data_IF_652901388642
#
_entry.id   IF_652901388642
#
_cell.length_a   1.000
_cell.length_b   1.000
_cell.length_c   1.000
_cell.angle_alpha   90.00
_cell.angle_beta   90.00
_cell.angle_gamma   90.00
#
_symmetry.space_group_name_H-M   'P 1'
#
loop_
_entity.id
_entity.type
_entity.pdbx_description
1 polymer ?
#
# COMPACT_ATOMS: atom_id res chain seq x y z
N UNK A 1 9.46 17.19 -7.59
CA UNK A 1 9.39 15.77 -8.23
C UNK A 1 8.11 14.95 -7.50
N UNK A 2 7.20 14.30 -8.79
CA UNK A 2 5.98 14.06 -8.43
C UNK A 2 6.41 12.52 -7.84
N UNK A 3 5.99 12.20 -7.00
CA UNK A 3 5.82 10.88 -5.99
C UNK A 3 5.43 10.08 -6.60
N UNK A 4 5.17 8.81 -6.95
CA UNK A 4 4.88 7.48 -7.28
C UNK A 4 4.66 6.46 -6.23
N UNK A 5 3.33 5.68 -6.83
CA UNK A 5 2.66 5.00 -5.53
C UNK A 5 2.30 3.72 -6.38
N UNK A 6 2.34 2.90 -5.46
CA UNK A 6 1.88 1.32 -6.25
C UNK A 6 0.75 0.88 -5.48
N UNK A 7 -0.46 1.04 -5.85
CA UNK A 7 -2.17 0.13 -5.40
C UNK A 7 -2.15 -0.83 -5.59
N UNK A 8 -2.32 -1.72 -4.80
CA UNK A 8 -2.10 -3.38 -4.57
C UNK A 8 -3.31 -4.03 -4.02
N UNK A 9 -4.45 -4.22 -5.11
CA UNK A 9 -5.66 -4.76 -4.22
C UNK A 9 -5.90 -6.16 -5.52
N UNK A 10 -6.70 -6.43 -4.98
CA UNK A 10 -7.28 -8.06 -5.79
C UNK A 10 -8.56 -7.15 -6.70
N UNK A 11 -9.35 -6.55 -6.38
CA UNK A 11 -10.41 -5.91 -6.16
C UNK A 11 -10.29 -4.80 -7.46
N UNK A 12 -10.28 -4.47 -9.16
CA UNK A 12 -10.01 -3.21 -9.55
C UNK A 12 -10.79 -2.10 -9.21
N UNK A 13 -11.78 -2.14 -8.79
CA UNK A 13 -13.08 -1.09 -8.90
C UNK A 13 -11.78 -0.67 -7.15
N UNK A 14 -11.43 -0.92 -6.52
CA UNK A 14 -10.97 -0.30 -5.29
C UNK A 14 -9.55 0.01 -6.06
N UNK A 15 -8.73 -0.39 -6.78
CA UNK A 15 -7.73 -0.12 -7.27
C UNK A 15 -7.49 1.47 -7.85
N UNK A 16 -8.16 1.09 -8.75
CA UNK A 16 -9.22 2.46 -9.74
C UNK A 16 -9.40 3.17 -8.93
N UNK A 17 -10.29 3.51 -8.00
CA UNK A 17 -10.35 4.84 -7.13
C UNK A 17 -9.41 5.44 -6.49
N UNK A 18 -8.64 4.69 -5.73
CA UNK A 18 -7.54 4.97 -5.38
C UNK A 18 -6.45 5.71 -6.38
N UNK A 19 -6.00 5.29 -7.47
CA UNK A 19 -5.15 5.79 -8.24
C UNK A 19 -6.24 6.77 -8.59
N UNK A 20 -7.09 7.20 -9.13
CA UNK A 20 -7.84 8.33 -9.90
C UNK A 20 -7.74 9.44 -8.59
N UNK A 21 -7.80 8.89 -7.72
CA UNK A 21 -8.05 10.19 -6.25
C UNK A 21 -6.68 10.35 -6.66
N UNK A 22 -5.29 9.61 -6.18
CA UNK A 22 -4.11 10.05 -6.28
C UNK A 22 -3.60 10.98 -7.59
N UNK A 23 -3.73 10.69 -8.72
CA UNK A 23 -3.46 11.50 -10.03
C UNK A 23 -4.54 12.58 -9.74
N UNK A 24 -5.36 12.61 -9.61
CA UNK A 24 -6.42 13.99 -9.38
C UNK A 24 -5.45 14.96 -8.21
N UNK A 25 -4.45 14.51 -7.59
CA UNK A 25 -4.10 15.29 -6.08
C UNK A 25 -2.77 15.17 -6.53
N UNK A 26 -2.36 14.76 -7.98
CA UNK A 26 -0.58 15.29 -8.41
C UNK A 26 0.24 14.07 -8.00
N UNK A 27 -0.12 13.42 -7.32
CA UNK A 27 0.41 12.20 -7.56
C UNK A 27 0.29 10.98 -8.75
N UNK A 28 1.80 10.44 -9.03
CA UNK A 28 1.94 9.27 -9.43
C UNK A 28 1.53 7.86 -9.28
N UNK A 29 0.52 7.11 -9.76
CA UNK A 29 0.20 5.90 -9.11
C UNK A 29 0.33 5.12 -10.75
N UNK A 30 0.51 3.79 -9.84
CA UNK A 30 0.15 2.70 -10.50
C UNK A 30 -0.63 1.67 -9.87
N UNK A 31 -1.10 0.56 -10.58
CA UNK A 31 -2.27 -0.33 -9.62
C UNK A 31 -1.75 -1.51 -10.47
N UNK A 32 -1.73 -2.84 -9.56
CA UNK A 32 -1.64 -4.20 -9.70
C UNK A 32 -3.05 -4.89 -8.86
N UNK A 33 -3.53 -5.71 -9.72
CA UNK A 33 -4.48 -6.88 -8.84
C UNK A 33 -4.19 -8.31 -8.73
N UNK A 34 -2.87 -8.73 -8.80
CA UNK A 34 -2.34 -9.61 -8.86
C UNK A 34 -0.73 -10.02 -8.02
N UNK A 35 -0.78 -10.02 -6.33
CA UNK A 35 0.42 -9.93 -6.32
C UNK A 35 1.78 -10.73 -6.76
N UNK A 36 1.31 -11.99 -7.62
CA UNK A 36 2.71 -12.70 -7.99
C UNK A 36 2.75 -11.70 -9.37
N UNK A 37 2.24 -11.01 -10.02
CA UNK A 37 2.93 -9.65 -11.11
C UNK A 37 3.46 -8.52 -10.52
N UNK A 38 3.27 -8.30 -9.07
CA UNK A 38 3.92 -7.71 -8.16
C UNK A 38 5.61 -7.93 -8.51
N UNK A 39 5.64 -8.92 -7.97
CA UNK A 39 7.33 -9.18 -7.81
C UNK A 39 7.71 -9.53 -8.99
N UNK A 40 6.79 -10.42 -9.83
CA UNK A 40 7.46 -10.35 -11.09
C UNK A 40 8.38 -9.07 -12.05
N UNK A 41 7.44 -8.19 -11.71
CA UNK A 41 7.70 -6.46 -12.23
C UNK A 41 7.99 -5.63 -11.34
N UNK A 42 8.36 -5.87 -10.02
CA UNK A 42 8.87 -4.81 -9.14
C UNK A 42 10.31 -4.54 -9.39
N UNK A 43 10.15 -2.75 -9.54
CA UNK A 43 12.09 -2.54 -9.72
C UNK A 43 12.33 -1.64 -8.67
N UNK A 44 13.71 -2.24 -7.75
CA UNK A 44 13.48 -0.86 -7.07
C UNK A 44 14.33 0.34 -7.11
N UNK A 45 13.50 1.42 -6.42
CA UNK A 45 14.16 3.17 -6.79
C UNK A 45 13.09 3.53 -7.63
N UNK A 46 12.25 2.68 -7.90
CA UNK A 46 10.60 3.23 -8.71
C UNK A 46 9.66 3.83 -7.25
N UNK A 47 9.29 3.53 -6.97
CA UNK A 47 8.17 3.60 -5.77
C UNK A 47 8.90 4.40 -4.60
N UNK A 48 7.77 5.21 -4.17
CA UNK A 48 7.69 5.93 -2.79
C UNK A 48 7.43 5.57 -1.77
N UNK A 49 6.03 4.71 -2.23
CA UNK A 49 4.98 4.37 -0.90
C UNK A 49 4.27 3.61 -2.28
N UNK A 50 4.07 2.28 -1.56
CA UNK A 50 3.13 0.77 -1.23
C UNK A 50 1.63 1.25 -0.78
N UNK A 51 0.81 1.22 -1.15
CA UNK A 51 -0.41 0.64 -0.91
C UNK A 51 -0.85 -0.80 -1.21
N UNK A 52 -0.49 -1.43 0.26
CA UNK A 52 -1.08 -3.20 -0.16
C UNK A 52 -2.15 -3.21 0.66
N UNK A 53 -3.12 -4.10 0.18
CA UNK A 53 -4.46 -4.93 0.54
C UNK A 53 -3.72 -6.31 1.54
N UNK A 54 -3.97 -6.35 2.77
CA UNK A 54 -3.64 -7.52 3.92
C UNK A 54 -4.06 -8.81 2.92
N UNK A 55 -5.71 -8.46 2.66
CA UNK A 55 -6.60 -10.09 2.21
C UNK A 55 -5.87 -10.26 0.82
N UNK A 56 -4.88 -10.31 -0.06
CA UNK A 56 -4.61 -10.54 -0.83
C UNK A 56 -4.98 -11.89 -1.25
N UNK A 57 -5.16 -12.35 -2.26
CA UNK A 57 -5.39 -13.96 -2.42
C UNK A 57 -4.15 -14.84 -2.58
N UNK A 58 -3.76 -15.87 -2.21
CA UNK A 58 -2.86 -16.76 -2.37
C UNK A 58 -0.94 -16.15 -1.50
N UNK A 59 -1.47 -14.57 -1.24
CA UNK A 59 -0.45 -13.93 -0.28
C UNK A 59 -0.82 -12.88 0.10
N UNK A 60 -0.99 -12.91 1.38
CA UNK A 60 -0.88 -11.73 2.39
C UNK A 60 -0.65 -10.40 2.02
N UNK A 61 -0.67 -9.08 2.10
CA UNK A 61 -0.20 -7.95 1.87
C UNK A 61 1.49 -7.92 2.70
N UNK A 62 1.26 -8.48 4.00
CA UNK A 62 2.41 -8.43 4.85
C UNK A 62 4.16 -8.68 4.37
N UNK A 63 3.41 -10.40 4.05
CA UNK A 63 4.01 -11.48 3.44
C UNK A 63 4.21 -10.73 1.40
N UNK A 64 4.03 -10.49 1.10
CA UNK A 64 4.43 -9.92 -0.28
C UNK A 64 4.86 -8.46 0.81
N UNK A 65 4.78 -7.04 1.42
CA UNK A 65 5.98 -6.37 1.53
C UNK A 65 6.99 -6.83 1.74
N UNK A 66 6.90 -8.13 2.95
CA UNK A 66 8.73 -8.46 2.89
C UNK A 66 9.56 -9.34 1.93
N UNK A 67 8.45 -9.45 0.60
CA UNK A 67 9.58 -9.57 -0.21
C UNK A 67 10.09 -8.45 -0.68
N UNK A 68 9.24 -7.60 -1.03
CA UNK A 68 9.63 -6.17 -1.58
C UNK A 68 10.65 -5.02 -0.90
N UNK A 69 10.84 -5.73 0.23
CA UNK A 69 11.56 -4.80 1.22
C UNK A 69 13.02 -5.27 0.92
N UNK A 70 12.93 -6.68 0.52
CA UNK A 70 14.46 -7.41 0.36
C UNK A 70 14.82 -6.91 -0.98
N UNK A 71 13.82 -6.62 -1.97
CA UNK A 71 14.88 -5.81 -3.30
C UNK A 71 14.50 -4.26 -2.97
N UNK A 72 13.76 -3.85 -2.10
CA UNK A 72 14.53 -2.35 -1.78
C UNK A 72 13.83 -1.83 -0.63
N UNK A 73 14.90 -1.88 0.02
CA UNK A 73 14.56 -1.25 1.68
C UNK A 73 14.16 -0.04 1.84
N UNK A 74 14.07 1.12 1.03
CA UNK A 74 13.98 2.09 0.97
C UNK A 74 12.20 2.63 0.71
N UNK A 75 11.74 1.82 0.34
CA UNK A 75 9.66 1.59 0.04
C UNK A 75 9.60 1.61 1.44
N UNK A 76 8.62 2.71 1.30
CA UNK A 76 7.36 3.12 2.41
C UNK A 76 6.61 2.08 2.04
N UNK A 77 5.41 1.85 3.22
CA UNK A 77 4.43 1.35 3.50
C UNK A 77 2.93 1.40 3.79
N UNK A 78 1.84 1.32 3.60
CA UNK A 78 0.80 1.54 4.30
C UNK A 78 -0.23 0.38 3.86
N UNK A 79 -1.01 -0.20 4.68
CA UNK A 79 -1.94 -1.26 4.59
C UNK A 79 -3.41 -0.85 4.58
N UNK A 80 -4.54 -1.54 3.50
CA UNK A 80 -5.37 -1.78 3.74
C UNK A 80 -6.19 -2.83 4.55
N UNK A 81 -7.09 -2.73 5.26
CA UNK A 81 -7.93 -4.12 5.76
C UNK A 81 -9.34 -3.73 5.31
N UNK A 82 -10.38 -4.89 5.37
CA UNK A 82 -12.05 -4.74 5.74
C UNK A 82 -11.81 -4.70 7.54
N UNK A 83 -11.22 -5.36 7.74
CA UNK A 83 -11.19 -5.65 9.57
C UNK A 83 -10.00 -4.73 10.65
N UNK A 84 -10.27 -4.51 11.90
CA UNK A 84 -9.84 -4.25 12.50
C UNK A 84 -9.24 -5.19 13.13
N UNK A 85 -9.55 -6.10 13.16
CA UNK A 85 -8.89 -7.22 14.07
C UNK A 85 -7.32 -7.31 13.34
N UNK A 86 -7.17 -7.57 12.15
CA UNK A 86 -6.36 -7.65 11.39
C UNK A 86 -4.91 -6.74 11.79
N UNK A 87 -5.33 -5.06 11.98
CA UNK A 87 -4.61 -4.20 12.09
C UNK A 87 -4.23 -5.01 13.66
N UNK A 88 -4.98 -4.78 14.82
CA UNK A 88 -4.41 -5.16 16.02
C UNK A 88 -3.44 -6.47 16.08
N UNK A 89 -3.98 -7.51 15.65
CA UNK A 89 -3.12 -8.50 15.65
C UNK A 89 -2.12 -8.41 14.66
N UNK A 90 -1.53 -7.71 13.48
CA UNK A 90 -0.40 -7.54 13.10
C UNK A 90 0.50 -6.55 14.13
N UNK A 91 -0.09 -5.66 14.99
CA UNK A 91 0.62 -4.55 15.41
C UNK A 91 1.18 -5.79 16.74
N UNK A 92 0.63 -6.55 17.05
CA UNK A 92 1.46 -7.22 18.28
C UNK A 92 2.28 -7.89 17.99
N UNK A 93 2.46 -8.67 16.70
CA UNK A 93 3.20 -9.45 16.13
C UNK A 93 4.73 -8.94 15.04
N UNK A 94 4.46 -7.16 14.70
CA UNK A 94 5.30 -6.46 14.18
C UNK A 94 5.38 -4.84 14.58
N UNK A 95 5.50 -4.64 16.13
CA UNK A 95 5.44 -3.50 16.71
C UNK A 95 6.00 -2.17 16.13
N UNK A 96 6.84 -2.45 15.20
CA UNK A 96 7.91 -1.30 14.19
C UNK A 96 6.69 -0.34 13.60
N UNK A 97 5.38 -1.02 13.20
CA UNK A 97 4.08 -0.14 12.47
C UNK A 97 3.26 0.47 13.71
N UNK A 98 3.03 1.39 12.93
CA UNK A 98 2.23 2.38 13.83
C UNK A 98 0.40 1.85 13.32
N UNK A 99 -0.07 2.40 14.01
CA UNK A 99 -1.87 2.25 13.43
C UNK A 99 -1.93 3.13 12.59
N UNK A 100 -1.25 4.00 12.30
CA UNK A 100 -1.83 5.17 11.39
C UNK A 100 -1.48 4.67 9.92
N UNK A 101 -0.29 3.40 9.85
CA UNK A 101 0.04 3.19 8.53
C UNK A 101 -0.59 2.14 8.02
N UNK A 102 -2.20 2.07 8.77
CA UNK A 102 -3.12 1.16 8.41
C UNK A 102 -4.63 1.85 7.90
N UNK A 103 -5.27 1.47 6.63
CA UNK A 103 -6.49 2.02 6.57
C UNK A 103 -7.56 1.11 6.27
N UNK A 104 -8.47 1.00 6.97
CA UNK A 104 -10.08 0.51 7.01
C UNK A 104 -10.59 1.08 5.44
N UNK A 105 -11.20 -0.48 5.15
CA UNK A 105 -11.81 0.28 3.88
C UNK A 105 -12.80 0.51 3.90
N UNK A 106 -13.71 1.11 3.10
CA UNK A 106 -13.02 2.04 2.00
C UNK A 106 -12.03 3.10 2.25
N UNK A 107 -10.97 3.02 1.31
CA UNK A 107 -10.08 4.43 2.13
C UNK A 107 -10.50 5.54 1.38
N UNK A 108 -9.88 6.58 2.44
CA UNK A 108 -10.69 8.11 1.98
C UNK A 108 -9.58 8.40 1.33
N UNK A 109 -9.69 9.45 0.12
CA UNK A 109 -8.64 9.47 -0.06
C UNK A 109 -7.97 10.95 0.25
N UNK A 110 -8.89 11.98 0.85
CA UNK A 110 -8.32 12.43 1.75
C UNK A 110 -7.28 12.16 3.00
N UNK A 111 -7.51 11.04 3.83
CA UNK A 111 -6.89 10.67 4.74
C UNK A 111 -5.42 10.11 4.14
N UNK A 112 -5.53 9.56 2.83
CA UNK A 112 -4.33 9.04 2.69
C UNK A 112 -3.87 9.80 1.86
N UNK A 113 -3.91 10.74 1.08
CA UNK A 113 -3.30 12.25 0.96
C UNK A 113 -2.70 13.23 2.14
N UNK A 114 -3.20 13.14 3.67
CA UNK A 114 -2.82 13.37 4.46
C UNK A 114 -1.39 12.73 5.17
N UNK A 115 -1.57 11.28 4.90
CA UNK A 115 -0.53 10.49 5.12
C UNK A 115 0.38 10.40 4.26
N UNK A 116 0.31 10.46 3.38
CA UNK A 116 1.33 10.70 2.35
C UNK A 116 2.21 11.96 3.01
N UNK A 117 1.30 13.27 3.00
CA UNK A 117 2.34 14.32 3.69
C UNK A 117 2.88 14.26 5.05
N UNK A 118 2.31 13.81 5.59
CA UNK A 118 2.74 14.24 6.79
C UNK A 118 3.81 12.68 7.23
N UNK A 119 3.97 11.43 6.35
CA UNK A 119 5.46 10.69 6.66
C UNK A 119 6.24 11.33 5.56
N UNK A 120 6.26 12.29 5.00
CA UNK A 120 7.18 12.93 3.46
C UNK A 120 7.55 12.11 2.81
N UNK A 121 6.68 10.57 1.87
CA UNK A 121 6.80 10.19 1.50
C UNK A 121 7.06 10.90 0.13
#
# INVERSE_FOLDING_TARGET
MQRRILVVDDEAKTTDEIRDGLENSGYSADICNDPETVLSNFKSGIYDLLVLDVGLPHMDGFALYEKIRDLDGKVKVCFMSNSNAHDEEFLTLFPIWNARDFFHKPVMIRDLIEYIKETEV
#
